data_IF_192567131590
#
_entry.id   IF_192567131590
#
_cell.length_a   1.000
_cell.length_b   1.000
_cell.length_c   1.000
_cell.angle_alpha   90.00
_cell.angle_beta   90.00
_cell.angle_gamma   90.00
#
_symmetry.space_group_name_H-M   'P 1'
#
loop_
_entity.id
_entity.type
_entity.pdbx_description
1 polymer ?
#
# COMPACT_ATOMS: atom_id res chain seq x y z
N UNK A 1 -20.66 24.64 -6.84
CA UNK A 1 -19.67 24.58 -5.50
C UNK A 1 -20.41 23.61 -4.78
N UNK A 2 -19.73 22.15 -5.48
CA UNK A 2 -20.09 20.86 -4.96
C UNK A 2 -18.60 19.94 -5.51
N UNK A 3 -17.51 20.43 -5.91
CA UNK A 3 -16.62 19.65 -5.22
C UNK A 3 -15.75 19.86 -4.05
N UNK A 4 -15.33 18.77 -3.14
CA UNK A 4 -14.36 18.71 -2.51
C UNK A 4 -14.82 17.40 -1.47
N UNK A 5 -16.14 16.54 -1.72
CA UNK A 5 -16.15 15.47 -0.84
C UNK A 5 -15.88 14.12 -1.42
N UNK A 6 -15.25 14.50 -2.35
CA UNK A 6 -14.71 13.03 -3.29
C UNK A 6 -13.11 12.66 -3.01
N UNK A 7 -12.29 13.71 -2.78
CA UNK A 7 -10.76 13.27 -2.80
C UNK A 7 -10.49 12.86 -0.95
N UNK A 8 -11.32 12.73 0.26
CA UNK A 8 -11.14 12.15 1.09
C UNK A 8 -11.58 10.89 1.22
N UNK A 9 -12.44 10.27 0.73
CA UNK A 9 -12.64 8.94 0.25
C UNK A 9 -11.57 8.09 -0.46
N UNK A 10 -10.76 9.04 -1.48
CA UNK A 10 -9.95 8.28 -2.18
C UNK A 10 -8.57 8.12 -1.05
N UNK A 11 -7.86 9.11 -0.40
CA UNK A 11 -7.09 8.76 0.74
C UNK A 11 -7.25 7.72 1.89
N UNK A 12 -9.08 7.60 2.03
CA UNK A 12 -9.30 6.57 2.85
C UNK A 12 -8.82 4.90 1.98
N UNK A 13 -9.01 4.99 0.73
CA UNK A 13 -8.86 3.70 -0.63
C UNK A 13 -7.01 3.47 -0.15
N UNK A 14 -6.72 3.75 0.18
CA UNK A 14 -4.91 4.00 -0.16
C UNK A 14 -4.75 3.73 1.27
N UNK A 15 -5.35 4.28 2.29
CA UNK A 15 -5.07 3.77 3.72
C UNK A 15 -5.67 2.52 3.98
N UNK A 16 -6.76 2.09 2.90
CA UNK A 16 -7.13 0.78 3.75
C UNK A 16 -5.98 -0.73 3.33
N UNK A 17 -4.77 -0.68 2.41
CA UNK A 17 -4.18 -1.52 2.28
C UNK A 17 -3.28 -1.36 3.74
N UNK A 18 -3.43 -0.31 4.33
CA UNK A 18 -2.86 -0.65 5.85
C UNK A 18 -3.88 -1.31 6.81
N UNK A 19 -3.54 -2.13 7.99
CA UNK A 19 -4.35 -3.07 8.54
C UNK A 19 -5.74 -1.30 8.99
N UNK A 20 -7.23 -1.43 8.75
CA UNK A 20 -7.77 -0.58 9.33
C UNK A 20 -8.08 -0.43 10.99
N UNK A 21 -7.19 0.80 11.07
CA UNK A 21 -7.54 0.93 12.29
C UNK A 21 -9.03 1.44 13.02
N UNK A 22 -9.81 0.19 13.28
CA UNK A 22 -11.00 0.59 13.37
C UNK A 22 -11.28 1.34 14.78
N UNK A 23 -11.90 2.62 14.72
CA UNK A 23 -12.13 3.17 16.13
C UNK A 23 -12.82 2.75 16.51
N UNK A 24 -12.83 1.48 17.88
CA UNK A 24 -13.72 1.62 19.11
C UNK A 24 -14.25 2.50 19.62
N UNK A 25 -15.18 3.57 19.26
CA UNK A 25 -16.17 4.61 20.22
C UNK A 25 -16.54 3.74 21.37
N UNK A 26 -15.37 4.22 22.14
CA UNK A 26 -16.05 3.63 23.92
C UNK A 26 -16.90 5.04 24.09
N UNK A 27 -18.19 4.63 24.33
CA UNK A 27 -19.47 5.76 24.75
C UNK A 27 -19.30 5.07 26.14
N UNK A 28 -18.91 6.42 26.66
CA UNK A 28 -18.87 6.34 28.34
C UNK A 28 -20.80 6.95 28.75
N UNK A 29 -21.24 6.60 29.37
CA UNK A 29 -22.15 6.68 30.53
C UNK A 29 -22.14 6.07 31.72
N UNK A 30 -21.44 7.27 33.00
CA UNK A 30 -21.60 6.88 34.40
C UNK A 30 -22.62 6.43 34.50
N UNK A 31 -22.52 5.53 35.74
CA UNK A 31 -23.02 5.94 37.04
C UNK A 31 -22.37 5.08 38.59
N UNK A 32 -21.63 5.64 39.34
CA UNK A 32 -22.34 5.67 40.92
C UNK A 32 -21.05 4.40 41.82
N UNK A 33 -20.72 4.82 42.67
CA UNK A 33 -20.55 4.28 43.94
C UNK A 33 -19.51 3.92 44.65
N UNK A 34 -19.33 4.67 45.77
CA UNK A 34 -18.51 4.72 46.62
C UNK A 34 -17.86 3.67 47.58
N UNK A 35 -17.23 3.46 47.77
CA UNK A 35 -16.20 2.58 49.31
C UNK A 35 -15.00 2.69 49.43
N UNK A 36 -14.61 2.50 51.04
CA UNK A 36 -13.40 3.30 50.89
C UNK A 36 -12.53 2.49 51.91
N UNK A 37 -10.84 2.57 51.69
CA UNK A 37 -9.89 3.06 52.84
C UNK A 37 -9.38 1.82 52.95
N UNK A 38 -8.11 1.47 53.43
CA UNK A 38 -7.19 0.70 54.12
C UNK A 38 -5.92 0.46 53.37
N UNK A 39 -4.69 1.43 53.79
CA UNK A 39 -3.45 1.13 54.69
C UNK A 39 -2.93 -0.20 54.98
N UNK A 40 -1.47 0.09 55.00
CA UNK A 40 -0.55 -0.51 55.43
C UNK A 40 0.86 -0.96 54.95
N UNK A 41 1.73 -1.01 55.53
CA UNK A 41 3.01 -1.69 55.41
C UNK A 41 4.11 -2.12 54.74
N UNK A 42 5.43 -1.25 54.20
CA UNK A 42 6.28 -1.82 55.24
C UNK A 42 7.06 -3.17 54.62
N UNK A 43 7.91 -3.53 54.10
CA UNK A 43 9.35 -3.00 54.46
C UNK A 43 10.51 -3.85 53.74
N UNK A 44 11.94 -3.91 53.76
CA UNK A 44 13.21 -4.60 53.43
C UNK A 44 13.26 -5.54 52.50
N UNK A 45 14.27 -6.35 52.28
CA UNK A 45 15.75 -5.53 51.96
C UNK A 45 16.80 -7.15 51.71
N UNK A 46 18.10 -6.48 50.75
CA UNK A 46 19.21 -7.68 50.94
C UNK A 46 19.70 -7.33 49.61
N UNK A 47 20.21 -7.47 48.64
CA UNK A 47 21.82 -7.84 48.73
C UNK A 47 21.98 -9.17 47.96
N UNK A 48 23.33 -8.77 47.44
CA UNK A 48 23.92 -9.89 46.99
C UNK A 48 24.63 -9.70 45.84
N UNK A 49 26.15 -9.50 45.92
CA UNK A 49 27.26 -9.29 44.83
C UNK A 49 27.80 -10.19 44.64
N UNK A 50 28.82 -10.21 43.30
CA UNK A 50 30.16 -11.03 42.54
C UNK A 50 29.92 -11.77 41.88
N UNK A 51 30.52 -11.86 40.48
CA UNK A 51 31.99 -11.17 40.55
C UNK A 51 32.60 -12.22 39.03
N UNK A 52 33.27 -10.96 37.93
CA UNK A 52 34.37 -11.24 37.26
C UNK A 52 34.60 -12.04 36.61
N UNK A 53 34.90 -12.24 35.34
CA UNK A 53 36.13 -12.77 34.74
C UNK A 53 36.62 -12.77 33.17
N UNK A 54 37.49 -12.25 32.46
CA UNK A 54 37.81 -12.57 31.23
C UNK A 54 37.17 -11.97 29.95
N UNK A 55 37.62 -11.46 28.95
CA UNK A 55 39.21 -10.61 28.79
C UNK A 55 39.51 -11.76 26.96
N UNK A 56 39.44 -11.42 25.87
CA UNK A 56 39.97 -12.13 24.84
C UNK A 56 39.77 -11.22 23.67
N UNK A 57 40.62 -11.01 22.67
CA UNK A 57 40.80 -10.08 21.84
C UNK A 57 40.84 -10.55 20.63
N UNK A 58 40.46 -10.30 19.18
CA UNK A 58 40.97 -10.19 18.20
C UNK A 58 40.15 -10.79 16.71
N UNK A 59 39.20 -10.31 15.82
CA UNK A 59 38.49 -11.50 14.64
C UNK A 59 38.36 -10.17 13.55
N UNK A 60 39.28 -9.81 12.76
CA UNK A 60 38.43 -9.20 11.50
C UNK A 60 37.70 -9.86 10.47
N UNK A 61 37.10 -9.82 10.24
CA UNK A 61 36.02 -10.32 8.79
C UNK A 61 34.69 -9.50 8.86
N UNK A 62 34.50 -8.61 8.01
CA UNK A 62 34.55 -8.61 6.50
C UNK A 62 33.43 -9.78 5.94
N UNK A 63 32.20 -8.83 5.70
CA UNK A 63 31.51 -9.59 4.47
C UNK A 63 30.47 -8.20 4.54
N UNK A 64 30.07 -7.67 3.80
CA UNK A 64 28.88 -6.58 3.83
C UNK A 64 27.82 -7.96 3.38
N UNK A 65 26.68 -8.00 4.16
CA UNK A 65 25.62 -8.67 3.51
C UNK A 65 24.18 -7.74 3.33
N UNK A 66 23.99 -7.64 2.01
CA UNK A 66 22.95 -6.50 1.52
C UNK A 66 21.95 -7.62 1.94
N UNK A 67 20.61 -7.17 2.46
CA UNK A 67 19.83 -7.68 3.12
C UNK A 67 18.57 -7.57 1.56
N UNK A 68 18.32 -8.71 1.03
CA UNK A 68 17.72 -8.55 0.07
C UNK A 68 16.43 -8.95 0.90
N UNK A 69 15.06 -8.36 0.22
CA UNK A 69 14.05 -8.50 0.92
C UNK A 69 13.48 -10.10 1.78
N UNK A 70 13.51 -10.23 2.63
CA UNK A 70 13.37 -11.05 3.84
C UNK A 70 12.78 -12.43 3.33
N UNK A 71 13.39 -13.26 3.03
CA UNK A 71 13.51 -14.99 3.14
C UNK A 71 13.63 -15.29 4.76
N UNK A 72 12.27 -14.72 5.75
CA UNK A 72 12.57 -14.91 6.83
C UNK A 72 11.74 -15.06 7.41
N UNK A 73 11.48 -17.13 7.88
CA UNK A 73 10.73 -18.26 8.37
C UNK A 73 9.69 -17.65 9.34
N UNK A 74 8.65 -17.54 9.84
CA UNK A 74 8.30 -17.14 11.14
C UNK A 74 9.36 -17.66 12.01
N UNK A 75 9.98 -18.00 12.37
CA UNK A 75 11.13 -17.47 13.60
C UNK A 75 11.77 -16.63 13.99
N UNK A 76 11.50 -15.58 13.43
CA UNK A 76 12.31 -14.42 13.92
C UNK A 76 11.28 -13.34 14.06
N UNK A 77 10.33 -13.40 14.57
CA UNK A 77 9.34 -12.81 15.08
C UNK A 77 9.25 -12.71 16.47
N UNK A 78 9.51 -11.22 17.48
CA UNK A 78 9.80 -11.31 18.79
C UNK A 78 8.18 -10.28 19.41
N UNK A 79 7.13 -10.97 19.57
CA UNK A 79 5.66 -9.80 20.13
C UNK A 79 6.48 -8.90 20.77
N UNK A 80 7.66 -9.00 22.10
CA UNK A 80 7.83 -7.68 22.82
C UNK A 80 9.10 -6.75 22.25
N UNK A 81 9.61 -7.22 21.40
CA UNK A 81 10.70 -6.04 20.42
C UNK A 81 10.20 -6.03 19.11
N UNK A 82 9.22 -5.85 18.72
CA UNK A 82 8.44 -6.24 17.16
C UNK A 82 9.64 -5.60 15.83
N UNK A 83 10.38 -4.73 16.12
CA UNK A 83 10.91 -3.58 15.63
C UNK A 83 9.87 -2.64 14.65
N UNK A 84 10.06 -2.21 13.50
CA UNK A 84 9.28 -1.27 13.02
C UNK A 84 9.04 -1.44 11.83
N UNK A 85 8.01 -1.30 11.04
CA UNK A 85 7.17 -0.99 9.90
C UNK A 85 7.70 0.06 9.03
N UNK A 86 8.62 0.44 8.10
CA UNK A 86 8.24 1.70 7.07
C UNK A 86 6.89 1.09 6.27
N UNK A 87 5.97 1.81 6.20
CA UNK A 87 5.75 2.37 4.67
C UNK A 87 5.40 3.34 3.86
N UNK A 88 5.74 3.45 2.51
CA UNK A 88 5.75 4.54 2.11
C UNK A 88 5.46 4.71 0.65
N UNK A 89 4.61 5.81 -0.24
CA UNK A 89 4.39 4.93 -1.31
C UNK A 89 4.26 6.76 -2.36
N UNK A 90 5.09 6.91 -3.18
CA UNK A 90 5.15 7.98 -3.79
C UNK A 90 4.42 7.88 -5.43
N UNK A 91 3.70 8.47 -6.00
CA UNK A 91 3.38 8.21 -7.32
C UNK A 91 1.96 9.48 -7.67
N UNK A 92 1.13 8.85 -8.66
CA UNK A 92 0.43 9.18 -9.44
C UNK A 92 -0.89 8.51 -10.08
N UNK A 93 -2.25 8.58 -9.55
CA UNK A 93 -3.36 7.69 -10.51
C UNK A 93 -3.93 8.87 -11.04
N UNK A 94 -4.13 8.76 -12.24
CA UNK A 94 -4.65 9.69 -13.45
C UNK A 94 -6.10 8.42 -13.56
N UNK A 95 -7.41 9.62 -12.60
CA UNK A 95 -8.70 9.17 -12.95
C UNK A 95 -9.23 9.75 -13.64
N UNK A 96 -9.89 9.51 -14.45
CA UNK A 96 -11.08 9.88 -15.00
C UNK A 96 -10.40 11.49 -16.03
N UNK A 97 -8.73 11.12 -16.80
CA UNK A 97 -8.09 12.15 -17.31
C UNK A 97 -8.04 13.12 -16.08
N UNK A 98 -7.80 12.93 -14.52
CA UNK A 98 -7.37 13.79 -13.82
C UNK A 98 -6.45 13.92 -12.75
N UNK A 99 -5.16 13.87 -13.28
CA UNK A 99 -4.35 13.55 -11.93
C UNK A 99 -4.00 13.69 -11.21
N UNK A 100 -3.88 12.76 -9.71
CA UNK A 100 -4.01 13.04 -8.54
C UNK A 100 -2.50 12.44 -7.65
N UNK A 101 -1.98 13.34 -7.54
CA UNK A 101 -0.57 12.85 -6.99
C UNK A 101 -0.15 13.31 -5.71
N UNK A 102 0.72 11.87 -5.36
CA UNK A 102 0.72 11.84 -3.80
C UNK A 102 1.78 11.08 -3.59
N UNK A 103 2.07 11.88 -2.16
CA UNK A 103 3.17 10.68 -1.19
C UNK A 103 2.72 10.87 0.53
N UNK A 104 2.64 9.83 0.55
CA UNK A 104 2.38 9.36 2.10
C UNK A 104 2.85 8.05 2.44
N UNK A 105 3.29 8.04 3.98
CA UNK A 105 3.77 6.75 4.40
C UNK A 105 3.69 6.69 5.89
N UNK A 106 3.73 5.57 6.35
CA UNK A 106 3.54 5.51 8.06
C UNK A 106 4.47 4.46 8.36
N UNK A 107 4.81 4.85 9.91
CA UNK A 107 5.45 3.98 10.76
C UNK A 107 4.61 2.99 11.63
N UNK A 108 4.62 1.87 11.55
CA UNK A 108 3.84 0.79 12.38
C UNK A 108 4.84 -0.11 13.63
N UNK A 109 4.60 -0.45 14.29
CA UNK A 109 5.18 -1.59 14.74
C UNK A 109 4.74 -3.06 13.88
N UNK A 110 6.66 -3.80 13.49
CA UNK A 110 5.77 -4.95 12.63
C UNK A 110 5.14 -5.65 13.10
N UNK A 111 4.33 -6.22 12.51
CA UNK A 111 3.53 -7.59 12.64
C UNK A 111 3.81 -8.89 12.60
N UNK A 112 3.35 -9.88 12.84
CA UNK A 112 4.08 -11.43 11.97
C UNK A 112 4.24 -11.59 10.83
N UNK A 113 2.44 -11.08 10.71
CA UNK A 113 2.23 -11.24 8.57
C UNK A 113 3.46 -10.39 8.06
N UNK A 114 3.78 -9.06 8.97
CA UNK A 114 4.91 -8.56 7.86
C UNK A 114 6.17 -9.03 7.25
N UNK A 115 6.39 -9.82 7.72
CA UNK A 115 7.46 -11.01 8.01
C UNK A 115 7.14 -12.51 6.71
N UNK A 116 6.21 -12.51 6.64
CA UNK A 116 5.50 -13.79 5.71
C UNK A 116 5.63 -13.36 4.49
N UNK A 117 6.77 -14.43 3.53
CA UNK A 117 6.88 -14.21 2.20
C UNK A 117 5.72 -13.80 1.68
N UNK A 118 5.03 -12.49 1.56
CA UNK A 118 3.55 -11.99 0.43
C UNK A 118 3.43 -13.51 -0.53
N UNK A 119 2.16 -13.57 -0.67
CA UNK A 119 1.84 -14.17 -1.68
C UNK A 119 2.63 -14.58 -3.01
N UNK A 120 3.26 -15.41 -3.58
CA UNK A 120 4.02 -15.59 -4.10
C UNK A 120 3.32 -16.11 -5.39
N UNK A 121 3.72 -14.49 -6.22
CA UNK A 121 3.48 -14.69 -7.92
C UNK A 121 1.89 -13.77 -8.24
N UNK A 122 2.50 -12.92 -8.95
CA UNK A 122 0.95 -12.87 -9.98
C UNK A 122 0.07 -14.38 -10.10
N UNK A 123 -0.89 -14.14 -10.03
CA UNK A 123 -1.40 -15.43 -10.60
C UNK A 123 -1.80 -15.66 -11.94
N UNK A 124 -1.83 -14.61 -12.95
CA UNK A 124 -1.46 -13.96 -14.06
C UNK A 124 -0.24 -14.87 -15.25
N UNK A 125 -0.15 -15.25 -15.92
CA UNK A 125 1.32 -15.15 -16.49
C UNK A 125 1.89 -14.10 -17.31
N UNK A 126 2.93 -14.38 -17.11
CA UNK A 126 3.47 -13.06 -18.22
C UNK A 126 2.87 -13.26 -19.60
N UNK A 127 2.88 -12.03 -20.02
CA UNK A 127 2.14 -12.28 -21.54
C UNK A 127 1.18 -12.62 -21.76
N UNK A 128 0.21 -12.88 -20.69
CA UNK A 128 -1.08 -13.31 -21.14
C UNK A 128 -2.29 -12.71 -19.98
N UNK A 129 -3.14 -13.11 -20.50
CA UNK A 129 -4.44 -12.56 -20.02
C UNK A 129 -5.65 -13.54 -19.58
N UNK A 130 -5.69 -13.47 -18.31
CA UNK A 130 -6.91 -14.02 -17.53
C UNK A 130 -7.90 -13.90 -17.29
N UNK A 131 -9.45 -14.33 -17.23
CA UNK A 131 -10.00 -13.72 -16.41
C UNK A 131 -10.19 -14.27 -14.87
N UNK A 132 -10.00 -13.23 -14.12
CA UNK A 132 -10.42 -12.98 -12.67
C UNK A 132 -11.42 -12.95 -12.05
N UNK A 133 -11.86 -14.02 -11.54
CA UNK A 133 -12.65 -13.41 -10.32
C UNK A 133 -12.19 -13.91 -8.83
N UNK A 134 -12.32 -12.77 -7.90
CA UNK A 134 -11.73 -12.71 -6.62
C UNK A 134 -12.06 -13.33 -6.09
N UNK A 135 -11.76 -14.35 -6.05
CA UNK A 135 -12.79 -15.77 -4.71
C UNK A 135 -12.19 -15.58 -3.36
N UNK A 136 -12.34 -15.57 -2.16
CA UNK A 136 -11.79 -15.18 -1.48
C UNK A 136 -12.04 -16.52 -0.61
N UNK A 137 -10.65 -17.04 0.27
CA UNK A 137 -10.58 -18.34 1.00
C UNK A 137 -10.03 -17.73 2.32
N UNK A 138 -11.14 -17.76 3.48
CA UNK A 138 -10.48 -17.04 4.68
C UNK A 138 -9.36 -18.30 4.89
N UNK A 139 -8.37 -17.75 5.83
CA UNK A 139 -7.53 -18.34 6.45
C UNK A 139 -7.35 -18.82 7.95
N UNK A 140 -8.49 -17.88 8.23
CA UNK A 140 -9.09 -18.03 9.84
C UNK A 140 -10.58 -17.74 9.75
N UNK A 141 -11.56 -18.54 10.60
CA UNK A 141 -12.89 -18.91 10.90
C UNK A 141 -13.27 -18.03 12.50
N UNK A 142 -11.66 -18.17 13.21
CA UNK A 142 -12.34 -17.24 14.83
C UNK A 142 -10.84 -16.75 15.02
N UNK A 143 -11.10 -16.46 16.55
CA UNK A 143 -9.91 -16.07 17.27
C UNK A 143 -8.58 -17.39 17.48
N UNK A 144 -9.11 -18.38 17.91
CA UNK A 144 -8.16 -19.55 17.90
C UNK A 144 -7.72 -20.04 16.79
N UNK A 145 -7.47 -19.70 15.94
CA UNK A 145 -6.89 -19.85 14.49
C UNK A 145 -5.72 -19.00 14.00
N UNK A 146 -5.91 -18.00 14.85
CA UNK A 146 -4.37 -16.94 14.98
C UNK A 146 -3.44 -16.67 16.15
N UNK A 147 -2.68 -15.92 15.77
CA UNK A 147 -1.61 -15.78 16.80
C UNK A 147 -2.56 -14.91 17.62
N UNK A 148 -2.11 -14.75 19.23
CA UNK A 148 -2.54 -14.48 20.31
C UNK A 148 -2.51 -13.01 20.43
N UNK A 149 -1.54 -12.13 20.06
CA UNK A 149 -1.50 -10.67 18.92
C UNK A 149 -2.50 -10.58 17.97
N UNK A 150 -2.82 -11.38 17.09
CA UNK A 150 -3.32 -11.44 16.33
C UNK A 150 -4.82 -11.38 16.55
N UNK A 151 -5.79 -11.14 15.14
CA UNK A 151 -7.24 -10.75 15.08
C UNK A 151 -8.04 -11.55 13.97
N UNK A 152 -8.71 -12.31 14.03
CA UNK A 152 -9.59 -13.07 12.80
C UNK A 152 -10.19 -12.01 12.38
N UNK A 153 -9.77 -11.23 11.37
CA UNK A 153 -11.08 -10.05 10.80
C UNK A 153 -11.10 -10.77 9.52
N UNK A 154 -12.41 -10.01 8.81
CA UNK A 154 -12.57 -9.93 7.68
C UNK A 154 -11.97 -8.74 6.77
N UNK A 155 -11.39 -8.54 5.47
CA UNK A 155 -11.23 -7.88 4.73
C UNK A 155 -12.42 -6.63 4.41
N UNK A 156 -12.42 -5.40 4.48
CA UNK A 156 -13.68 -4.69 4.15
C UNK A 156 -13.43 -4.37 2.36
N UNK A 157 -14.65 -3.98 1.81
CA UNK A 157 -14.82 -3.06 0.47
C UNK A 157 -14.22 -1.97 0.73
N UNK A 158 -14.29 -1.26 0.07
CA UNK A 158 -14.16 0.57 -0.52
C UNK A 158 -15.21 1.12 0.93
N UNK A 159 -16.44 0.89 1.12
CA UNK A 159 -17.17 1.53 2.03
C UNK A 159 -16.85 0.62 3.72
N UNK A 160 -15.90 0.64 3.73
CA UNK A 160 -15.31 -0.61 4.71
C UNK A 160 -16.81 -1.56 5.90
N UNK A 161 -17.52 -2.01 4.67
CA UNK A 161 -18.34 -2.89 4.76
C UNK A 161 -17.52 -4.62 5.09
N UNK A 162 -17.30 -5.10 5.77
CA UNK A 162 -16.95 -7.01 5.51
C UNK A 162 -17.21 -7.53 4.58
N UNK A 163 -15.99 -8.32 3.46
CA UNK A 163 -16.47 -8.21 2.83
C UNK A 163 -16.30 -9.89 3.49
N UNK A 164 -17.23 -10.72 2.57
CA UNK A 164 -17.51 -12.32 3.18
C UNK A 164 -16.60 -13.62 2.71
N UNK A 165 -16.35 -14.28 3.74
CA UNK A 165 -14.76 -15.24 3.29
C UNK A 165 -13.71 -14.80 3.36
N UNK A 166 -13.31 -13.59 3.31
CA UNK A 166 -12.09 -12.84 3.61
C UNK A 166 -11.50 -12.41 4.55
N UNK A 167 -11.80 -13.68 6.06
CA UNK A 167 -11.11 -13.67 7.02
C UNK A 167 -9.71 -14.29 7.25
N UNK A 168 -9.25 -12.62 7.99
CA UNK A 168 -7.50 -13.30 7.73
C UNK A 168 -7.12 -13.17 8.88
N UNK A 169 -5.84 -13.30 9.69
CA UNK A 169 -4.92 -13.08 10.99
C UNK A 169 -4.58 -11.80 10.96
N UNK A 170 -5.16 -10.73 11.15
CA UNK A 170 -3.94 -9.38 11.54
C UNK A 170 -4.18 -9.13 12.51
N UNK A 171 -2.90 -8.44 12.92
CA UNK A 171 -2.24 -7.84 14.04
C UNK A 171 -3.00 -6.28 14.45
N UNK A 172 -3.43 -5.85 15.09
CA UNK A 172 -4.67 -4.29 15.40
C UNK A 172 -3.00 -3.54 15.71
N UNK A 173 -2.59 -2.20 14.68
CA UNK A 173 -1.90 -1.56 15.25
C UNK A 173 -2.36 -0.11 14.79
N UNK A 174 -1.34 1.08 15.46
CA UNK A 174 -1.40 2.48 15.44
C UNK A 174 0.00 2.73 14.71
N UNK A 175 -0.35 3.73 13.90
CA UNK A 175 1.02 4.82 13.40
C UNK A 175 1.61 5.37 14.61
N UNK A 176 2.94 5.13 14.55
CA UNK A 176 4.05 5.69 15.63
C UNK A 176 4.60 7.02 14.74
N UNK A 177 4.73 8.22 15.89
CA UNK A 177 5.24 9.43 15.43
C UNK A 177 6.88 9.12 15.86
N UNK A 178 8.08 9.12 14.73
CA UNK A 178 9.16 8.95 14.86
C UNK A 178 10.05 10.07 14.64
N UNK A 179 9.37 11.05 14.15
CA UNK A 179 9.92 12.70 13.93
C UNK A 179 10.03 12.41 12.32
N UNK A 180 10.49 14.06 11.98
CA UNK A 180 9.87 13.93 10.42
C UNK A 180 11.31 13.14 9.25
N UNK A 181 10.88 12.96 8.34
CA UNK A 181 12.15 12.76 7.71
C UNK A 181 12.05 13.81 6.05
N UNK A 182 13.39 13.50 5.74
CA UNK A 182 13.64 14.38 4.02
C UNK A 182 13.67 13.53 3.15
N UNK A 183 13.00 14.26 2.11
CA UNK A 183 12.76 13.63 0.66
C UNK A 183 13.14 13.99 -0.80
N UNK A 184 13.85 13.22 -1.41
CA UNK A 184 14.78 14.44 -2.20
C UNK A 184 13.87 13.82 -3.71
N UNK A 185 14.14 14.63 -4.77
CA UNK A 185 13.08 13.81 -5.69
C UNK A 185 12.47 14.87 -6.30
N UNK A 186 11.70 15.54 -5.95
CA UNK A 186 10.51 16.41 -5.71
C UNK A 186 11.50 17.58 -7.19
N UNK A 187 10.80 17.72 -7.63
CA UNK A 187 10.90 19.21 -8.97
C UNK A 187 11.05 20.54 -8.39
N UNK A 188 10.46 20.63 -6.92
CA UNK A 188 10.26 22.02 -6.32
C UNK A 188 11.81 21.85 -5.49
N UNK A 189 12.22 21.02 -5.61
CA UNK A 189 13.49 20.17 -4.11
C UNK A 189 12.85 19.21 -3.15
N UNK A 190 13.84 19.42 -2.14
CA UNK A 190 13.53 18.42 -1.23
C UNK A 190 12.31 18.47 -0.27
N UNK A 191 11.40 18.00 0.35
CA UNK A 191 10.33 17.59 0.91
C UNK A 191 10.68 17.52 2.56
N UNK A 192 10.14 17.48 3.41
CA UNK A 192 9.83 17.31 4.85
C UNK A 192 8.85 16.32 4.63
N UNK A 193 8.63 15.21 5.35
CA UNK A 193 7.26 14.66 5.79
C UNK A 193 7.32 14.63 7.07
N UNK A 194 6.28 14.47 7.81
CA UNK A 194 5.98 15.09 9.28
C UNK A 194 4.90 14.09 10.02
N UNK A 195 4.43 13.79 10.79
CA UNK A 195 3.52 12.94 11.43
C UNK A 195 2.16 14.07 11.22
N UNK A 196 0.92 13.29 10.82
CA UNK A 196 0.28 14.12 10.89
C UNK A 196 -1.48 13.19 11.90
N UNK A 197 -1.55 13.63 12.67
CA UNK A 197 -2.59 13.08 13.61
C UNK A 197 -4.01 12.96 13.10
N UNK A 198 -4.18 14.29 11.88
CA UNK A 198 -5.36 14.47 11.62
C UNK A 198 -5.84 13.43 10.32
N UNK A 199 -5.03 13.04 9.79
CA UNK A 199 -4.99 12.07 8.64
C UNK A 199 -4.38 10.48 9.58
N UNK A 200 -4.90 10.23 10.21
CA UNK A 200 -4.45 8.72 11.22
C UNK A 200 -3.12 8.47 11.65
N UNK A 201 -2.52 9.64 11.63
CA UNK A 201 -1.11 9.36 11.91
C UNK A 201 -0.04 8.95 10.56
N UNK A 202 -0.90 9.49 9.00
CA UNK A 202 -0.24 9.37 8.02
C UNK A 202 1.48 10.38 8.00
N UNK A 203 2.50 10.21 7.22
CA UNK A 203 3.55 10.87 7.49
C UNK A 203 3.19 12.16 5.94
N UNK A 204 2.92 13.51 6.07
CA UNK A 204 2.58 13.55 4.90
C UNK A 204 3.18 14.95 4.50
N UNK A 205 3.38 16.41 3.64
CA UNK A 205 3.47 17.35 3.62
C UNK A 205 2.75 18.00 5.05
N UNK A 206 4.15 18.90 5.11
CA UNK A 206 3.11 19.98 6.58
C UNK A 206 1.95 21.26 6.11
N UNK A 207 0.73 20.61 6.74
CA UNK A 207 -0.52 21.18 6.32
C UNK A 207 -1.13 20.51 4.93
N UNK A 208 -0.32 19.22 4.61
CA UNK A 208 -0.85 18.84 3.69
C UNK A 208 -1.76 17.94 3.80
N UNK A 209 -2.61 17.02 3.12
CA UNK A 209 -3.47 15.76 3.18
C UNK A 209 -2.50 14.56 2.83
N UNK A 210 -1.21 14.81 2.26
CA UNK A 210 -0.37 13.75 1.28
C UNK A 210 -0.87 13.96 0.12
N UNK A 211 -1.98 14.94 -0.62
CA UNK A 211 -1.66 15.19 -1.75
C UNK A 211 -0.03 16.29 -1.99
N UNK A 212 0.46 16.05 -2.95
CA UNK A 212 1.48 16.99 -3.96
C UNK A 212 1.00 17.25 -5.48
N UNK A 213 1.53 18.85 -5.32
CA UNK A 213 0.99 18.80 -6.76
C UNK A 213 1.76 18.38 -8.01
N UNK A 214 1.09 18.02 -8.61
CA UNK A 214 1.19 16.91 -10.23
C UNK A 214 2.60 17.54 -10.62
N UNK A 215 2.78 19.13 -10.91
CA UNK A 215 4.07 19.48 -11.47
C UNK A 215 5.38 19.53 -10.93
N UNK A 216 5.57 19.05 -9.58
CA UNK A 216 5.98 18.77 -8.38
C UNK A 216 6.91 17.40 -8.15
N UNK A 217 5.91 16.33 -8.79
CA UNK A 217 6.19 14.65 -9.40
C UNK A 217 7.20 14.79 -10.62
N UNK A 218 8.16 14.39 -10.01
CA UNK A 218 9.68 13.92 -10.97
C UNK A 218 9.19 12.64 -11.50
N UNK A 219 9.12 12.41 -12.52
CA UNK A 219 9.41 11.23 -13.39
C UNK A 219 10.47 10.66 -13.89
N UNK A 220 10.76 9.62 -14.26
CA UNK A 220 11.88 8.71 -14.82
C UNK A 220 13.17 9.41 -13.69
N UNK A 221 13.09 9.40 -12.15
CA UNK A 221 13.78 9.68 -10.81
C UNK A 221 14.24 9.01 -9.96
N UNK A 222 14.96 8.89 -9.02
CA UNK A 222 15.08 8.24 -7.85
C UNK A 222 14.94 9.60 -7.02
N UNK A 223 13.75 8.64 -6.16
CA UNK A 223 13.23 9.40 -4.77
C UNK A 223 14.10 8.66 -3.32
N UNK A 224 14.63 9.76 -2.81
CA UNK A 224 15.75 9.17 -1.76
C UNK A 224 14.88 9.40 -0.65
N UNK A 225 15.12 9.08 0.62
CA UNK A 225 14.71 9.50 1.99
C UNK A 225 15.19 9.77 3.01
N UNK A 226 15.65 10.30 4.12
CA UNK A 226 16.46 9.84 4.63
C UNK A 226 16.14 10.38 6.57
N UNK A 227 15.93 10.05 7.67
CA UNK A 227 15.41 10.81 8.91
C UNK A 227 15.89 9.98 9.98
N UNK A 228 16.03 10.66 10.70
CA UNK A 228 16.87 10.85 12.47
C UNK A 228 16.70 9.41 13.52
N UNK A 229 15.06 9.25 12.97
CA UNK A 229 14.26 8.17 14.11
C UNK A 229 13.78 9.25 15.70
N UNK A 230 13.31 7.93 16.08
CA UNK A 230 13.59 8.21 17.63
C UNK A 230 13.35 7.18 17.77
N UNK A 231 14.65 6.92 18.75
CA UNK A 231 15.52 6.05 19.47
C UNK A 231 14.22 5.46 20.38
N UNK A 232 13.46 6.82 21.10
CA UNK A 232 12.39 6.00 22.24
C UNK A 232 11.33 5.50 21.90
N UNK A 233 11.27 5.18 20.46
CA UNK A 233 10.27 4.38 19.96
C UNK A 233 11.02 3.05 19.10
N UNK A 234 12.19 2.93 19.28
CA UNK A 234 12.83 1.62 19.00
C UNK A 234 13.39 1.93 17.39
N UNK A 235 13.27 3.25 16.62
CA UNK A 235 14.09 3.48 15.35
C UNK A 235 15.24 4.27 15.70
N UNK A 236 16.13 4.29 15.02
CA UNK A 236 17.35 4.51 14.95
C UNK A 236 17.01 6.09 13.15
N UNK A 237 18.56 6.18 13.04
CA UNK A 237 18.70 6.74 11.65
C UNK A 237 18.36 6.08 10.64
N UNK A 238 17.61 6.39 9.62
CA UNK A 238 17.24 5.62 8.42
C UNK A 238 17.17 6.16 7.47
N UNK A 239 17.61 5.67 5.89
CA UNK A 239 17.32 5.88 4.47
C UNK A 239 16.91 4.91 3.78
N UNK A 240 16.58 5.19 2.52
CA UNK A 240 15.93 4.78 1.58
C UNK A 240 15.77 5.36 0.30
N UNK A 241 15.64 3.85 -0.77
CA UNK A 241 14.99 5.27 -2.32
C UNK A 241 14.41 4.38 -3.02
N UNK A 242 13.81 5.01 -3.63
CA UNK A 242 12.43 4.27 -4.77
C UNK A 242 12.35 4.73 -5.82
N UNK A 243 12.54 4.35 -7.14
CA UNK A 243 12.29 5.03 -8.34
C UNK A 243 10.77 4.89 -9.21
N UNK A 244 10.61 6.41 -9.56
CA UNK A 244 9.33 6.34 -10.37
C UNK A 244 9.86 6.65 -11.76
N UNK A 245 9.27 5.32 -12.36
CA UNK A 245 10.10 5.38 -13.67
C UNK A 245 9.29 6.62 -14.65
N UNK A 246 9.71 6.35 -16.00
CA UNK A 246 8.88 7.51 -16.80
C UNK A 246 7.52 7.36 -16.67
N UNK A 247 6.96 8.59 -17.11
CA UNK A 247 5.52 9.10 -17.04
C UNK A 247 4.45 7.91 -18.03
N UNK A 248 3.51 7.31 -17.34
CA UNK A 248 2.90 6.35 -18.26
C UNK A 248 1.83 7.36 -18.83
N UNK A 249 1.65 7.92 -20.48
CA UNK A 249 0.63 7.57 -21.05
C UNK A 249 0.23 7.16 -22.67
N UNK A 250 -1.33 6.57 -22.17
CA UNK A 250 -1.72 6.02 -23.35
C UNK A 250 -1.93 6.70 -24.44
N UNK A 251 -1.43 6.35 -25.79
CA UNK A 251 -1.30 6.96 -26.99
C UNK A 251 -2.14 6.46 -28.31
N UNK A 252 -2.28 4.78 -27.58
CA UNK A 252 -3.91 4.56 -28.22
C UNK A 252 -4.12 2.97 -27.63
N UNK A 253 -5.75 3.14 -27.88
CA UNK A 253 -6.69 3.99 -28.80
C UNK A 253 -6.53 5.34 -28.41
N UNK A 254 -6.87 6.64 -29.03
CA UNK A 254 -6.82 7.83 -28.60
C UNK A 254 -8.01 8.18 -27.96
N UNK A 255 -7.54 8.97 -26.70
CA UNK A 255 -8.94 9.66 -26.34
C UNK A 255 -9.81 10.18 -26.73
N UNK A 256 -11.21 9.92 -26.68
CA UNK A 256 -12.71 10.86 -27.04
C UNK A 256 -13.20 11.31 -25.92
N UNK A 257 -13.94 12.08 -25.76
CA UNK A 257 -14.77 12.41 -25.07
C UNK A 257 -16.18 11.71 -25.36
N UNK A 258 -16.60 11.05 -24.00
CA UNK A 258 -17.90 9.82 -23.93
C UNK A 258 -19.03 10.94 -24.06
N UNK A 259 -20.06 10.42 -24.26
CA UNK A 259 -21.87 11.06 -24.09
C UNK A 259 -22.01 11.34 -22.56
N UNK A 260 -21.35 11.11 -21.92
CA UNK A 260 -21.14 11.35 -20.21
C UNK A 260 -20.08 12.66 -20.00
N UNK A 261 -19.56 13.65 -20.63
CA UNK A 261 -19.07 14.06 -20.68
C UNK A 261 -17.26 13.79 -19.89
N UNK A 262 -16.91 12.54 -19.64
CA UNK A 262 -15.76 12.07 -19.72
C UNK A 262 -15.27 11.74 -20.33
N UNK A 263 -13.55 11.79 -20.48
CA UNK A 263 -13.07 11.26 -21.52
C UNK A 263 -12.81 9.73 -21.04
N UNK A 264 -12.49 9.19 -22.30
CA UNK A 264 -12.02 7.60 -22.52
C UNK A 264 -11.68 7.05 -23.60
N UNK A 265 -12.08 5.85 -23.62
CA UNK A 265 -11.55 5.01 -25.13
C UNK A 265 -13.08 4.25 -25.77
N UNK A 266 -12.81 4.04 -26.91
CA UNK A 266 -13.72 3.32 -27.73
C UNK A 266 -13.23 1.77 -27.94
N UNK A 267 -14.23 1.00 -27.43
CA UNK A 267 -13.48 -0.30 -27.76
C UNK A 267 -15.20 -1.77 -28.36
N UNK A 268 -14.04 -2.03 -29.75
CA UNK A 268 -15.02 -3.06 -30.20
C UNK A 268 -14.97 -4.16 -29.64
N UNK A 269 -16.09 -5.17 -29.18
CA UNK A 269 -15.86 -6.17 -27.98
C UNK A 269 -15.76 -7.93 -29.29
N UNK A 270 -15.70 -7.75 -30.47
CA UNK A 270 -14.99 -8.46 -31.87
C UNK A 270 -13.99 -8.29 -32.45
N UNK A 271 -13.10 -7.22 -31.65
CA UNK A 271 -11.39 -6.72 -32.19
C UNK A 271 -10.55 -7.38 -31.17
N UNK A 272 -9.64 -7.47 -31.50
CA UNK A 272 -8.64 -7.23 -30.75
C UNK A 272 -8.35 -5.93 -30.34
N UNK A 273 -8.27 -6.01 -28.99
CA UNK A 273 -7.85 -4.21 -28.14
C UNK A 273 -6.25 -4.05 -28.27
N UNK A 274 -5.57 -3.08 -29.52
CA UNK A 274 -4.28 -2.79 -29.09
C UNK A 274 -3.82 -1.73 -28.82
N UNK A 275 -3.50 -1.76 -27.62
CA UNK A 275 -3.05 -0.93 -26.19
C UNK A 275 -1.30 -0.36 -27.35
N UNK A 276 -1.45 0.98 -26.82
CA UNK A 276 -0.21 1.57 -26.92
C UNK A 276 0.46 2.73 -26.35
N UNK A 277 1.27 3.01 -25.47
CA UNK A 277 1.65 3.65 -24.64
C UNK A 277 2.97 4.48 -25.01
N UNK A 278 3.21 6.13 -24.21
CA UNK A 278 4.84 6.13 -23.52
C UNK A 278 5.05 5.82 -22.67
N UNK A 279 6.73 6.47 -22.35
CA UNK A 279 7.34 6.16 -21.11
C UNK A 279 7.11 4.74 -20.49
N UNK A 280 7.21 3.83 -21.94
CA UNK A 280 7.56 2.41 -21.30
C UNK A 280 8.84 2.18 -20.47
N UNK A 281 9.01 1.34 -19.99
CA UNK A 281 9.66 0.77 -18.80
C UNK A 281 10.57 -0.72 -19.04
N UNK A 282 11.23 -0.97 -20.27
CA UNK A 282 11.35 -1.87 -20.35
C UNK A 282 11.93 -3.16 -19.45
N UNK A 283 12.33 -2.75 -18.36
CA UNK A 283 12.83 -3.76 -17.65
C UNK A 283 12.07 -4.46 -16.62
N UNK A 284 10.27 -3.36 -16.62
CA UNK A 284 9.69 -3.70 -15.70
C UNK A 284 8.31 -4.60 -15.96
N UNK A 285 7.52 -5.11 -15.29
CA UNK A 285 5.65 -5.15 -15.89
C UNK A 285 4.78 -3.89 -15.44
N UNK A 286 4.02 -4.46 -16.10
CA UNK A 286 2.68 -3.84 -15.95
C UNK A 286 1.38 -4.79 -16.04
N UNK A 287 0.91 -4.42 -15.20
CA UNK A 287 -0.87 -4.92 -15.15
C UNK A 287 -1.68 -3.99 -15.78
N UNK A 288 -2.41 -5.49 -16.71
CA UNK A 288 -3.86 -4.21 -17.55
C UNK A 288 -4.70 -5.19 -16.65
N UNK A 289 -5.70 -4.21 -16.30
CA UNK A 289 -7.40 -4.83 -16.07
C UNK A 289 -8.48 -4.51 -16.78
N UNK A 290 -9.04 -4.77 -17.53
CA UNK A 290 -10.16 -4.86 -18.43
C UNK A 290 -11.70 -5.09 -17.33
N UNK A 291 -12.13 -4.05 -16.90
CA UNK A 291 -13.28 -4.56 -16.35
C UNK A 291 -14.81 -4.24 -16.71
N UNK A 292 -15.58 -5.05 -16.91
CA UNK A 292 -17.03 -4.68 -17.71
C UNK A 292 -17.80 -4.74 -16.46
N UNK A 293 -19.44 -4.37 -16.74
CA UNK A 293 -19.83 -4.48 -16.52
C UNK A 293 -20.84 -4.99 -14.90
N UNK A 294 -21.08 -5.00 -13.97
CA UNK A 294 -21.51 -5.75 -12.96
C UNK A 294 -23.03 -6.38 -13.41
N UNK A 295 -23.25 -7.17 -14.11
CA UNK A 295 -24.27 -8.05 -13.89
C UNK A 295 -24.91 -9.10 -13.11
N UNK A 296 -25.88 -9.36 -12.67
CA UNK A 296 -26.77 -10.24 -11.09
C UNK A 296 -25.27 -10.19 -9.89
N UNK A 297 -24.65 -8.73 -9.78
CA UNK A 297 -23.83 -8.81 -8.93
C UNK A 297 -21.98 -9.71 -9.26
N UNK A 298 -22.01 -10.03 -10.12
CA UNK A 298 -20.51 -10.21 -10.69
C UNK A 298 -20.19 -9.57 -11.54
N UNK A 299 -18.68 -9.14 -11.45
CA UNK A 299 -17.81 -8.09 -12.24
C UNK A 299 -17.14 -9.43 -13.30
N UNK A 300 -17.26 -9.15 -14.28
CA UNK A 300 -16.38 -9.57 -15.18
C UNK A 300 -14.76 -9.07 -15.22
N UNK A 301 -13.91 -9.65 -14.82
CA UNK A 301 -12.72 -8.90 -14.64
C UNK A 301 -11.64 -10.02 -15.89
N UNK A 302 -11.13 -9.24 -16.83
CA UNK A 302 -9.38 -9.61 -17.44
C UNK A 302 -8.87 -8.87 -16.82
N UNK A 303 -7.59 -9.59 -16.29
CA UNK A 303 -6.14 -9.14 -15.93
C UNK A 303 -5.44 -9.91 -16.54
N UNK A 304 -4.26 -8.77 -17.36
CA UNK A 304 -3.18 -9.30 -18.12
C UNK A 304 -1.95 -8.64 -17.27
N UNK A 305 -1.18 -9.95 -17.77
CA UNK A 305 0.30 -8.87 -17.24
C UNK A 305 1.48 -9.11 -18.48
N UNK A 306 1.83 -8.39 -18.58
CA UNK A 306 2.77 -7.79 -19.42
C UNK A 306 4.50 -7.58 -18.91
N UNK A 307 5.67 -7.60 -20.19
CA UNK A 307 6.67 -6.76 -20.06
C UNK A 307 6.33 -5.01 -20.51
N UNK A 308 6.74 -3.96 -19.81
CA UNK A 308 6.52 -2.75 -20.14
C UNK A 308 6.91 -2.51 -21.49
N UNK A 309 6.95 -2.73 -22.45
CA UNK A 309 7.36 -2.44 -23.68
C UNK A 309 6.53 -1.40 -24.36
N UNK A 310 5.72 -0.95 -23.95
CA UNK A 310 4.66 0.48 -24.92
C UNK A 310 3.77 0.16 -25.81
N UNK A 311 3.96 -1.59 -25.97
CA UNK A 311 2.35 -2.06 -26.28
C UNK A 311 2.06 -3.06 -25.84
N UNK A 312 0.64 -3.38 -25.98
CA UNK A 312 0.46 -4.84 -26.18
C UNK A 312 -0.71 -5.14 -26.48
N UNK A 313 -1.59 -6.30 -26.70
CA UNK A 313 -2.80 -6.42 -27.32
C UNK A 313 -3.70 -7.39 -26.54
N UNK A 314 -4.80 -7.13 -26.02
CA UNK A 314 -5.83 -8.44 -24.98
C UNK A 314 -6.48 -8.58 -26.58
N UNK A 315 -6.73 -10.24 -26.79
CA UNK A 315 -7.08 -10.50 -27.70
C UNK A 315 -9.04 -10.62 -27.67
N UNK A 316 -9.19 -10.45 -29.19
CA UNK A 316 -10.66 -10.26 -28.97
C UNK A 316 -12.01 -11.02 -28.06
N UNK A 317 -11.16 -12.13 -27.70
CA UNK A 317 -11.91 -13.37 -27.19
C UNK A 317 -12.34 -12.79 -25.53
N UNK A 318 -11.17 -12.13 -24.92
CA UNK A 318 -10.89 -11.81 -23.86
C UNK A 318 -11.56 -10.45 -23.53
N UNK A 319 -11.50 -9.21 -24.64
CA UNK A 319 -12.24 -8.09 -24.67
C UNK A 319 -14.18 -8.85 -24.47
N UNK A 320 -14.19 -9.47 -25.19
CA UNK A 320 -15.82 -10.15 -25.26
C UNK A 320 -16.34 -10.92 -23.63
N UNK A 321 -15.21 -11.72 -23.28
CA UNK A 321 -15.24 -12.21 -21.73
C UNK A 321 -15.12 -10.99 -21.20
N UNK A 322 -14.67 -9.60 -21.14
CA UNK A 322 -15.15 -8.71 -20.24
C UNK A 322 -16.27 -8.65 -20.20
N UNK A 323 -17.20 -8.52 -21.36
CA UNK A 323 -18.91 -8.28 -20.75
C UNK A 323 -19.05 -7.04 -20.69
N UNK A 324 -18.40 -5.72 -21.65
CA UNK A 324 -18.66 -4.56 -21.24
C UNK A 324 -20.32 -4.22 -21.17
N UNK A 325 -20.62 -3.29 -20.85
CA UNK A 325 -21.81 -2.90 -20.63
C UNK A 325 -22.05 -1.83 -21.55
N UNK A 326 -23.48 -1.16 -21.80
CA UNK A 326 -23.30 -0.41 -22.56
C UNK A 326 -23.26 1.52 -22.52
N UNK A 327 -23.51 1.35 -21.16
CA UNK A 327 -23.00 2.89 -20.82
C UNK A 327 -21.32 2.72 -20.23
N UNK A 328 -20.33 3.68 -20.60
CA UNK A 328 -19.03 3.97 -20.13
C UNK A 328 -18.53 3.95 -19.02
N UNK A 329 -19.08 4.41 -18.73
CA UNK A 329 -18.84 4.73 -16.79
C UNK A 329 -18.85 3.49 -15.80
N UNK A 330 -19.11 2.33 -16.40
CA UNK A 330 -19.44 0.53 -15.99
C UNK A 330 -18.23 0.06 -16.49
N UNK A 331 -17.24 0.68 -17.05
CA UNK A 331 -16.16 0.11 -17.73
C UNK A 331 -15.20 0.28 -18.00
N UNK A 332 -13.59 -0.35 -17.08
CA UNK A 332 -12.65 0.54 -17.14
C UNK A 332 -12.09 -0.29 -17.67
N UNK A 333 -10.76 0.56 -18.55
CA UNK A 333 -8.95 0.12 -18.29
C UNK A 333 -8.29 0.22 -16.84
N UNK A 334 -7.46 -0.02 -16.92
CA UNK A 334 -6.51 0.10 -15.42
C UNK A 334 -5.51 -0.32 -16.42
N UNK A 335 -4.30 0.54 -16.25
CA UNK A 335 -2.77 0.11 -16.11
C UNK A 335 -2.41 0.42 -14.50
N UNK A 336 -1.66 -0.48 -14.20
CA UNK A 336 -1.09 -0.19 -12.95
C UNK A 336 0.69 -0.68 -13.07
N UNK A 337 1.52 0.46 -12.80
CA UNK A 337 3.21 0.29 -12.63
C UNK A 337 3.42 0.55 -11.04
N UNK A 338 3.66 -0.43 -10.47
CA UNK A 338 3.92 -0.76 -9.37
C UNK A 338 5.81 -0.57 -8.98
N UNK A 339 6.59 -0.04 -8.59
CA UNK A 339 7.54 -0.51 -8.28
C UNK A 339 8.25 -0.26 -7.26
N UNK A 340 8.80 -1.41 -6.57
CA UNK A 340 9.56 -1.27 -4.85
C UNK A 340 10.96 -0.73 -4.51
N UNK A 341 11.24 -0.16 -3.99
CA UNK A 341 12.47 0.33 -3.12
C UNK A 341 12.94 -0.28 -1.87
N UNK A 342 13.54 0.30 -1.72
CA UNK A 342 14.27 -0.17 -0.42
C UNK A 342 14.93 1.12 0.37
N UNK A 343 14.67 0.11 2.27
CA UNK A 343 14.79 1.28 3.77
C UNK A 343 15.54 -0.14 4.09
N UNK A 344 16.28 1.08 4.92
CA UNK A 344 17.29 0.46 6.15
C UNK A 344 17.49 1.33 6.95
N UNK A 345 17.40 1.52 8.46
CA UNK A 345 17.62 1.78 9.57
C UNK A 345 17.73 0.84 10.76
N UNK A 346 18.21 1.25 11.44
CA UNK A 346 18.18 0.60 13.07
C UNK A 346 17.21 0.67 13.71
N UNK A 347 16.80 -0.45 13.99
CA UNK A 347 15.24 -1.31 14.44
C UNK A 347 14.10 -0.83 13.37
N UNK A 348 14.39 -1.14 12.25
CA UNK A 348 13.29 -1.24 11.24
C UNK A 348 13.63 -2.90 11.04
N UNK A 349 12.49 -3.26 11.19
CA UNK A 349 12.12 -4.99 10.38
C UNK A 349 11.80 -5.21 9.75
N UNK A 350 11.01 -4.75 9.07
CA UNK A 350 10.43 -4.79 7.17
C UNK A 350 10.19 -3.27 6.62
N UNK A 351 10.17 -3.39 5.62
CA UNK A 351 9.44 -1.97 4.44
C UNK A 351 8.86 -2.45 3.54
N UNK A 352 7.94 -1.56 3.00
CA UNK A 352 7.44 -1.56 2.25
C UNK A 352 7.32 -0.06 1.36
N UNK A 353 8.14 0.18 0.32
CA UNK A 353 8.71 1.50 -0.11
C UNK A 353 8.17 0.89 -1.87
N UNK A 354 7.45 1.85 -2.17
CA UNK A 354 6.84 1.60 -3.35
C UNK A 354 6.99 3.05 -4.28
N UNK A 355 6.97 3.35 -5.38
CA UNK A 355 6.24 4.12 -6.20
C UNK A 355 4.84 3.59 -7.28
N UNK A 356 4.10 4.35 -7.20
CA UNK A 356 2.83 3.84 -7.95
C UNK A 356 2.74 4.82 -9.51
N UNK A 357 2.43 4.04 -10.60
CA UNK A 357 1.65 4.95 -11.37
C UNK A 357 0.19 4.41 -12.21
N UNK A 358 -0.95 4.93 -11.77
CA UNK A 358 -2.10 4.05 -12.39
C UNK A 358 -2.61 4.91 -13.02
N UNK A 359 -3.02 3.96 -14.26
CA UNK A 359 -4.08 5.31 -14.92
C UNK A 359 -5.71 4.20 -15.06
N UNK A 360 -6.28 5.03 -15.18
CA UNK A 360 -7.97 4.78 -15.07
C UNK A 360 -8.96 5.35 -15.96
N UNK A 361 -9.25 4.45 -16.89
CA UNK A 361 -9.76 5.15 -18.28
C UNK A 361 -11.02 4.18 -18.30
N UNK A 362 -12.16 5.04 -18.97
CA UNK A 362 -13.40 5.43 -19.15
C UNK A 362 -13.48 4.31 -20.20
N UNK A 363 -14.42 3.25 -20.92
CA UNK A 363 -14.37 2.26 -21.68
C UNK A 363 -15.74 2.10 -22.12
N UNK A 364 -16.16 3.26 -23.40
CA UNK A 364 -17.06 2.64 -24.47
C UNK A 364 -17.06 1.56 -24.99
N UNK A 365 -18.12 0.68 -25.21
CA UNK A 365 -18.10 -0.45 -25.98
C UNK A 365 -19.08 -0.05 -27.39
N UNK A 366 -18.16 -0.32 -28.56
CA UNK A 366 -18.79 0.56 -29.48
C UNK A 366 -20.05 -1.09 -29.74
N UNK A 367 -20.91 -0.65 -30.90
CA UNK A 367 -22.08 -1.70 -31.11
C UNK A 367 -21.45 -2.48 -31.88
#
# INVERSE_FOLDING_TARGET
MSKLRSLTVLFSVWMLGMPSCGSGEEQDAASGGAGAAGSGGQEQGGTGAGTTGGGGSGGSGGAEQGGTGGSGGEGNFDPNNPGIRMTFTVGVALLMGQPATFAAGAFLPTAREDLEAGPNQPSVPLGSCEETTTTYTPTCTGPQDCAPEQQCLPETDMNGKPIANSESCVTPRSPIDVGPFTMTGFASGPKTLSYNAQQKGAYTTPGGDGTIPYGDLGFDRIYEFEGAGDASKGLGSFHGKVRLGPEFRLTSPSMVSLPIGVDGIQVSVSQDLALTWSGADQDKELTITLTGATMNGQSHTITCRTMDTGAFTIPAAKVQAAQLGDMAFLNMLTFERNERGEATGEGMTSHDISTMQTAVINVAKLP
#
